data_IF_643594856189
#
_entry.id   IF_643594856189
#
_cell.length_a   1.000
_cell.length_b   1.000
_cell.length_c   1.000
_cell.angle_alpha   90.00
_cell.angle_beta   90.00
_cell.angle_gamma   90.00
#
_symmetry.space_group_name_H-M   'P 1'
#
loop_
_entity.id
_entity.type
_entity.pdbx_description
1 polymer ?
#
# COMPACT_ATOMS: atom_id res chain seq x y z
N UNK A 1 -1.44 -49.32 6.55
CA UNK A 1 -1.25 -48.97 5.80
C UNK A 1 0.39 -47.90 5.76
N UNK A 2 1.71 -48.60 6.00
CA UNK A 2 2.46 -47.81 5.51
C UNK A 2 3.06 -47.30 4.39
N UNK A 3 2.05 -46.09 3.65
CA UNK A 3 2.59 -45.50 3.10
C UNK A 3 3.88 -44.89 3.17
N UNK A 4 4.43 -45.81 2.42
CA UNK A 4 6.44 -46.00 3.36
C UNK A 4 7.40 -44.43 2.35
N UNK A 5 7.17 -43.73 3.25
CA UNK A 5 7.92 -42.42 2.99
C UNK A 5 8.56 -42.06 1.34
N UNK A 6 9.49 -43.12 0.99
CA UNK A 6 9.75 -43.22 -0.34
C UNK A 6 8.44 -43.38 -1.34
N UNK A 7 7.55 -43.57 -1.41
CA UNK A 7 6.50 -43.72 -1.92
C UNK A 7 5.80 -42.36 -2.24
N UNK A 8 5.50 -41.70 -1.27
CA UNK A 8 5.05 -40.40 -0.85
C UNK A 8 6.05 -39.07 -1.52
N UNK A 9 7.06 -39.46 -1.17
CA UNK A 9 8.26 -38.44 -2.06
C UNK A 9 7.74 -38.51 -3.15
N UNK A 10 8.54 -39.78 -4.14
CA UNK A 10 7.96 -39.67 -5.50
C UNK A 10 7.10 -39.48 -5.84
N UNK A 11 5.91 -39.58 -5.36
CA UNK A 11 4.38 -39.33 -5.88
C UNK A 11 4.31 -38.04 -6.38
N UNK A 12 5.13 -36.95 -5.09
CA UNK A 12 4.94 -35.50 -4.90
C UNK A 12 5.68 -34.96 -5.42
N UNK A 13 7.01 -36.02 -5.69
CA UNK A 13 8.62 -34.97 -6.41
C UNK A 13 8.52 -33.90 -5.06
N UNK A 14 9.04 -34.94 -3.79
CA UNK A 14 9.01 -33.67 -2.48
C UNK A 14 10.10 -34.49 -1.92
N UNK A 15 11.16 -33.68 -1.48
CA UNK A 15 12.46 -33.75 -0.96
C UNK A 15 12.51 -34.20 0.81
N UNK A 16 12.89 -35.05 1.63
CA UNK A 16 13.31 -35.25 2.80
C UNK A 16 12.74 -33.59 4.20
N UNK A 17 13.46 -33.20 3.46
CA UNK A 17 14.09 -31.80 3.90
C UNK A 17 12.80 -30.92 4.52
N UNK A 18 11.61 -30.50 3.53
CA UNK A 18 10.65 -30.05 3.46
C UNK A 18 9.77 -30.63 4.58
N UNK A 19 9.67 -31.96 4.60
CA UNK A 19 8.87 -32.82 5.15
C UNK A 19 9.27 -33.18 6.82
N UNK A 20 10.21 -32.77 6.85
CA UNK A 20 11.20 -32.98 8.33
C UNK A 20 10.32 -31.53 9.18
N UNK A 21 10.76 -30.70 8.02
CA UNK A 21 10.97 -28.81 8.79
C UNK A 21 8.94 -28.96 8.86
N UNK A 22 8.40 -29.38 8.19
CA UNK A 22 7.10 -29.33 8.52
C UNK A 22 6.40 -30.04 9.85
N UNK A 23 7.38 -31.05 9.98
CA UNK A 23 7.04 -31.95 11.37
C UNK A 23 7.58 -31.20 12.32
N UNK A 24 8.50 -30.54 12.22
CA UNK A 24 8.98 -29.65 13.33
C UNK A 24 8.48 -28.75 14.08
N UNK A 25 7.70 -28.09 12.78
CA UNK A 25 6.82 -26.82 13.49
C UNK A 25 5.44 -27.48 13.98
N UNK A 26 5.01 -28.31 14.45
CA UNK A 26 3.63 -28.66 14.85
C UNK A 26 3.77 -27.90 15.84
N UNK A 27 2.55 -28.33 16.63
CA UNK A 27 2.72 -27.79 17.82
C UNK A 27 2.59 -29.39 18.69
N UNK A 28 3.06 -29.41 19.76
CA UNK A 28 3.29 -30.76 20.47
C UNK A 28 1.58 -31.27 20.74
N UNK A 29 0.58 -29.92 21.45
CA UNK A 29 -0.31 -30.45 21.63
C UNK A 29 -1.69 -30.63 20.78
N UNK A 30 -1.69 -29.41 19.81
CA UNK A 30 -2.81 -30.09 18.93
C UNK A 30 -2.37 -30.19 17.32
N UNK A 31 -1.23 -30.45 17.32
CA UNK A 31 -0.61 -31.23 15.59
C UNK A 31 -0.62 -30.17 14.92
N UNK A 32 -1.14 -28.87 15.31
CA UNK A 32 -1.29 -27.68 14.46
C UNK A 32 -0.31 -27.05 13.89
N UNK A 33 0.26 -26.67 12.30
CA UNK A 33 1.20 -26.04 12.23
C UNK A 33 1.03 -24.78 12.50
N UNK A 34 2.56 -24.24 13.22
CA UNK A 34 2.56 -22.50 13.49
C UNK A 34 2.96 -22.05 12.38
N UNK A 35 2.07 -20.61 12.99
CA UNK A 35 1.80 -19.62 11.51
C UNK A 35 2.90 -19.37 10.84
N UNK A 36 3.28 -19.42 9.64
CA UNK A 36 4.17 -18.67 8.79
C UNK A 36 4.66 -17.35 9.16
N UNK A 37 5.97 -17.15 9.63
CA UNK A 37 6.35 -15.98 10.26
C UNK A 37 7.36 -15.39 8.52
N UNK A 38 7.51 -16.33 7.67
CA UNK A 38 8.55 -15.39 6.43
C UNK A 38 7.98 -14.23 5.94
N UNK A 39 9.37 -13.20 6.23
CA UNK A 39 8.82 -11.83 5.29
C UNK A 39 8.49 -11.29 6.50
N UNK A 40 7.84 -11.69 8.24
CA UNK A 40 7.73 -11.09 8.90
C UNK A 40 9.08 -10.71 10.25
N UNK A 41 9.52 -10.59 9.77
CA UNK A 41 10.93 -9.63 10.57
C UNK A 41 10.49 -8.78 11.66
N UNK A 42 9.76 -7.46 11.19
CA UNK A 42 9.40 -6.69 11.66
C UNK A 42 10.80 -5.16 11.10
N UNK A 43 12.06 -5.83 10.69
CA UNK A 43 12.98 -5.06 10.11
C UNK A 43 12.77 -3.95 8.81
N UNK A 44 11.39 -4.16 8.56
CA UNK A 44 11.19 -3.05 7.44
C UNK A 44 11.07 -1.89 7.84
N UNK A 45 12.39 -1.18 6.41
CA UNK A 45 12.35 0.03 6.76
C UNK A 45 10.99 1.20 7.11
N UNK A 46 11.01 1.95 7.64
CA UNK A 46 9.69 2.70 8.55
C UNK A 46 10.68 4.09 7.94
N UNK A 47 9.65 4.74 6.92
CA UNK A 47 9.45 6.06 7.08
C UNK A 47 9.35 6.91 8.13
N UNK A 48 9.78 7.62 8.45
CA UNK A 48 9.37 8.85 9.57
C UNK A 48 8.40 9.31 9.51
N UNK A 49 7.27 9.58 10.42
CA UNK A 49 6.01 10.09 10.58
C UNK A 49 6.23 11.58 10.50
N UNK A 50 7.52 12.71 10.68
CA UNK A 50 7.42 13.59 9.93
C UNK A 50 7.25 13.98 8.99
N UNK A 51 7.77 13.14 8.09
CA UNK A 51 7.94 13.01 6.39
C UNK A 51 6.20 12.87 6.00
N UNK A 52 5.64 11.68 6.70
CA UNK A 52 4.12 11.37 5.96
C UNK A 52 3.21 12.35 6.61
N UNK A 53 3.43 13.46 7.66
CA UNK A 53 2.65 14.47 7.79
C UNK A 53 2.87 15.88 7.23
N UNK A 54 4.16 15.89 6.73
CA UNK A 54 4.26 16.84 5.48
C UNK A 54 3.65 16.60 4.40
N UNK A 55 3.52 15.06 3.78
CA UNK A 55 2.24 14.86 2.68
C UNK A 55 1.21 15.04 3.17
N UNK A 56 0.45 14.75 4.07
CA UNK A 56 -0.92 14.74 4.49
C UNK A 56 -1.19 16.44 4.61
N UNK A 57 -0.17 17.59 5.21
CA UNK A 57 -0.68 18.56 5.08
C UNK A 57 -0.29 19.57 4.18
N UNK A 58 0.08 18.77 2.83
CA UNK A 58 0.41 19.17 1.82
C UNK A 58 -0.72 19.12 1.04
N UNK A 59 -1.98 17.31 1.29
CA UNK A 59 -2.66 17.36 0.60
C UNK A 59 -3.82 17.94 1.34
N UNK A 60 -4.02 18.38 2.57
CA UNK A 60 -4.67 19.82 2.87
C UNK A 60 -5.18 20.65 3.06
N UNK A 61 -3.73 21.32 2.48
CA UNK A 61 -3.36 22.56 1.61
C UNK A 61 -4.03 22.75 0.36
N UNK A 62 -4.21 22.08 -0.52
CA UNK A 62 -5.09 22.02 -2.09
C UNK A 62 -6.62 22.43 -1.77
N UNK A 63 -7.04 23.14 -2.72
CA UNK A 63 -8.04 23.90 -2.94
C UNK A 63 -8.88 22.30 -3.47
N UNK A 64 -10.38 22.23 -2.73
CA UNK A 64 -11.13 21.07 -2.97
C UNK A 64 -12.41 21.86 -3.32
N UNK A 65 -13.36 21.22 -4.37
CA UNK A 65 -14.73 21.19 -4.25
C UNK A 65 -15.37 20.16 -3.98
N UNK A 66 -16.58 20.33 -3.31
CA UNK A 66 -17.42 19.50 -2.64
C UNK A 66 -18.15 18.65 -3.96
N UNK A 67 -18.80 17.33 -3.84
CA UNK A 67 -19.24 16.61 -4.57
C UNK A 67 -20.88 17.25 -5.36
N UNK A 68 -20.65 18.41 -4.64
CA UNK A 68 -22.39 19.60 -5.16
C UNK A 68 -22.56 19.03 -6.65
N UNK A 69 -21.19 18.88 -7.71
CA UNK A 69 -21.63 19.13 -9.06
C UNK A 69 -21.68 17.65 -9.85
N UNK A 70 -21.53 16.21 -8.87
CA UNK A 70 -21.55 15.35 -8.90
C UNK A 70 -22.05 14.34 -7.93
N UNK A 71 -23.63 13.70 -8.14
CA UNK A 71 -24.64 13.26 -7.78
C UNK A 71 -24.31 12.94 -6.23
N UNK A 72 -26.00 13.55 -5.70
CA UNK A 72 -25.82 13.61 -4.13
C UNK A 72 -25.48 12.53 -3.05
N UNK A 73 -25.33 11.77 -3.78
CA UNK A 73 -24.89 10.21 -2.91
C UNK A 73 -23.51 10.16 -2.19
N UNK A 74 -22.39 10.87 -2.72
CA UNK A 74 -21.34 10.74 -1.97
C UNK A 74 -20.71 12.05 -1.81
N UNK A 75 -19.41 11.60 -0.21
CA UNK A 75 -19.13 12.36 0.11
C UNK A 75 -17.63 13.00 -0.32
N UNK A 76 -17.31 12.50 -1.78
CA UNK A 76 -16.01 12.40 -2.06
C UNK A 76 -15.98 14.22 -2.50
N UNK A 77 -14.62 14.44 -2.46
CA UNK A 77 -13.78 16.12 -2.91
C UNK A 77 -13.04 15.61 -4.12
N UNK A 78 -13.07 17.16 -4.51
CA UNK A 78 -12.84 16.84 -6.05
C UNK A 78 -11.78 18.03 -6.08
N UNK A 79 -10.25 17.97 -6.67
CA UNK A 79 -9.74 18.92 -7.26
C UNK A 79 -9.48 19.39 -8.29
N UNK A 80 -9.73 20.92 -8.53
CA UNK A 80 -9.93 21.32 -9.94
C UNK A 80 -9.04 21.17 -10.81
N UNK A 81 -8.86 22.16 -11.89
CA UNK A 81 -7.66 22.18 -12.11
C UNK A 81 -6.65 21.16 -13.19
N UNK A 82 -7.38 20.22 -13.47
CA UNK A 82 -6.06 19.39 -14.51
C UNK A 82 -5.23 19.15 -13.80
N UNK A 83 -4.70 19.00 -13.16
CA UNK A 83 -3.29 18.35 -12.17
C UNK A 83 -3.80 17.30 -12.21
N UNK A 84 -3.12 16.58 -12.42
CA UNK A 84 -2.50 14.98 -12.00
C UNK A 84 -2.25 14.66 -10.85
N UNK A 85 -2.08 13.19 -9.81
CA UNK A 85 -1.48 12.98 -8.53
C UNK A 85 0.57 13.57 -9.14
N UNK A 86 0.74 13.15 -9.73
CA UNK A 86 2.20 13.42 -10.57
C UNK A 86 2.45 14.96 -10.51
N UNK A 87 1.31 15.72 -10.60
CA UNK A 87 1.94 17.10 -10.59
C UNK A 87 1.81 17.90 -9.29
N UNK A 88 0.90 17.29 -8.94
CA UNK A 88 0.52 17.44 -7.16
C UNK A 88 1.78 17.29 -6.68
N UNK A 89 2.62 15.99 -7.11
CA UNK A 89 3.99 15.51 -6.28
C UNK A 89 4.76 15.88 -6.80
N UNK A 90 4.84 17.02 -7.79
CA UNK A 90 6.40 17.71 -8.16
C UNK A 90 6.16 19.37 -7.26
N UNK A 91 4.97 19.82 -6.94
CA UNK A 91 4.41 21.00 -6.48
C UNK A 91 5.22 20.67 -5.19
N UNK A 92 4.58 19.56 -4.26
CA UNK A 92 4.88 19.00 -2.86
C UNK A 92 6.62 19.41 -2.57
N UNK A 93 7.43 18.28 -4.03
CA UNK A 93 8.57 18.11 -3.65
C UNK A 93 9.17 19.82 -4.09
N UNK A 94 8.74 20.53 -4.75
CA UNK A 94 9.53 22.17 -4.69
C UNK A 94 9.22 22.21 -3.48
N UNK A 95 8.13 22.45 -2.84
CA UNK A 95 7.83 22.81 -1.57
C UNK A 95 9.09 22.49 -0.62
N UNK A 96 8.75 21.22 -0.51
CA UNK A 96 9.94 20.42 0.37
C UNK A 96 11.53 21.07 0.24
N UNK A 97 12.06 21.66 -0.77
CA UNK A 97 13.30 21.64 -1.79
C UNK A 97 13.26 23.59 -0.69
N UNK A 98 12.03 24.32 -1.20
CA UNK A 98 11.98 25.32 -1.03
C UNK A 98 12.24 25.29 1.57
N UNK A 99 11.49 24.76 1.94
CA UNK A 99 11.52 24.56 3.10
C UNK A 99 12.61 24.18 3.24
N UNK A 100 13.59 23.22 2.74
CA UNK A 100 14.85 23.00 3.16
C UNK A 100 14.66 20.97 4.08
N UNK A 101 13.33 20.67 3.31
CA UNK A 101 12.57 19.09 4.39
C UNK A 101 12.87 18.49 3.36
N UNK A 102 13.04 17.28 3.76
CA UNK A 102 12.89 15.62 2.88
C UNK A 102 11.63 15.59 2.23
N UNK A 103 11.46 15.74 1.15
CA UNK A 103 10.42 14.90 -0.09
C UNK A 103 10.35 13.14 0.42
N UNK A 104 9.01 12.91 0.42
CA UNK A 104 8.89 11.47 0.22
C UNK A 104 9.14 11.19 -1.43
N UNK A 105 9.01 10.30 -1.90
CA UNK A 105 8.80 9.48 -2.82
C UNK A 105 7.52 9.94 -3.50
N UNK A 106 7.01 9.55 -4.63
CA UNK A 106 6.00 9.50 -5.42
C UNK A 106 4.66 8.27 -5.01
N UNK A 107 5.52 7.03 -5.02
CA UNK A 107 4.94 5.86 -4.08
C UNK A 107 4.26 5.70 -2.89
N UNK A 108 4.59 6.77 -1.71
CA UNK A 108 4.64 6.90 -0.79
C UNK A 108 3.42 8.34 -0.93
N UNK A 109 3.62 9.19 -1.36
CA UNK A 109 2.73 10.14 -1.60
C UNK A 109 1.30 9.34 -2.21
N UNK A 110 1.56 8.95 -3.11
CA UNK A 110 0.27 8.12 -4.17
C UNK A 110 -0.83 7.59 -3.14
N UNK A 111 -0.10 6.69 -2.26
CA UNK A 111 -0.46 5.52 -1.36
C UNK A 111 -0.76 6.57 0.18
N UNK A 112 -0.61 7.16 0.51
CA UNK A 112 -1.34 8.19 1.16
C UNK A 112 -2.51 9.22 1.15
N UNK A 113 -2.32 9.97 -0.33
CA UNK A 113 -3.35 10.28 -1.55
C UNK A 113 -4.51 9.08 -1.43
N UNK A 114 -4.47 8.09 -1.78
CA UNK A 114 -5.47 7.07 -2.06
C UNK A 114 -6.35 6.54 -0.71
N UNK A 115 -5.33 6.29 -0.09
CA UNK A 115 -5.67 5.51 1.79
C UNK A 115 -6.53 6.11 2.37
N UNK A 116 -5.96 7.69 2.75
CA UNK A 116 -6.33 8.48 3.38
C UNK A 116 -7.21 9.67 2.86
N UNK A 117 -7.72 9.73 2.03
CA UNK A 117 -7.69 10.91 1.67
C UNK A 117 -9.22 10.39 0.66
N UNK A 118 -10.71 10.65 0.68
CA UNK A 118 -11.33 10.56 -0.25
C UNK A 118 -11.72 11.45 -1.24
N UNK A 119 -10.47 11.60 -2.20
CA UNK A 119 -10.69 12.98 -2.92
C UNK A 119 -10.17 12.26 -4.16
N UNK A 120 -10.30 12.80 -5.66
CA UNK A 120 -10.50 12.83 -7.00
C UNK A 120 -10.47 13.58 -7.66
N UNK A 121 -9.59 13.67 -9.08
CA UNK A 121 -9.79 14.44 -10.00
C UNK A 121 -10.97 14.97 -10.85
N UNK A 122 -10.92 16.01 -11.37
CA UNK A 122 -12.05 16.27 -11.99
C UNK A 122 -11.66 16.06 -13.37
N UNK A 123 -12.76 15.66 -14.20
CA UNK A 123 -12.33 15.30 -15.56
C UNK A 123 -12.81 16.07 -16.08
N UNK A 124 -12.04 16.71 -17.28
CA UNK A 124 -12.11 17.97 -17.95
C UNK A 124 -13.45 17.27 -18.78
N UNK A 125 -14.39 18.17 -19.00
CA UNK A 125 -15.65 17.25 -20.08
C UNK A 125 -15.03 18.02 -21.41
N UNK A 126 -15.17 16.60 -22.50
CA UNK A 126 -15.09 17.30 -23.74
C UNK A 126 -15.87 17.94 -24.40
N UNK A 127 -15.46 19.53 -24.93
CA UNK A 127 -16.46 20.39 -25.28
C UNK A 127 -17.13 19.87 -27.06
N UNK A 128 -18.26 19.88 -27.13
CA UNK A 128 -18.82 19.51 -28.30
C UNK A 128 -17.70 19.44 -29.47
N UNK A 129 -17.74 18.26 -29.87
CA UNK A 129 -17.21 18.71 -31.48
C UNK A 129 -18.12 18.61 -33.02
#
# INVERSE_FOLDING_TARGET
MNVCKTFFKATLSISDRPIRRVLQKRTHFTNIITADFRGKHGKHFKIDEKVKNGIRDHIKSIPRVPSHYCRAGTSREYIEGGKSLADIHRDYEQKCKDDNEPAANYMMYSRIFNEEFNISFCIPKKGPV
#
